data_IF_597230635513
#
_entry.id   IF_597230635513
#
_cell.length_a   1.000
_cell.length_b   1.000
_cell.length_c   1.000
_cell.angle_alpha   90.00
_cell.angle_beta   90.00
_cell.angle_gamma   90.00
#
_symmetry.space_group_name_H-M   'P 1'
#
loop_
_entity.id
_entity.type
_entity.pdbx_description
1 polymer ?
#
# COMPACT_ATOMS: atom_id res chain seq x y z
N UNK A 1 -35.87 -38.35 -49.80
CA UNK A 1 -34.73 -37.27 -50.17
C UNK A 1 -35.38 -36.37 -50.30
N UNK A 2 -35.41 -34.93 -49.01
CA UNK A 2 -35.65 -33.93 -48.45
C UNK A 2 -34.87 -33.51 -47.79
N UNK A 3 -34.24 -32.00 -48.60
CA UNK A 3 -33.14 -31.09 -47.86
C UNK A 3 -34.45 -29.88 -47.09
N UNK A 4 -34.00 -29.44 -45.94
CA UNK A 4 -33.52 -27.93 -45.96
C UNK A 4 -33.93 -27.23 -44.66
N UNK A 5 -32.55 -26.61 -44.01
CA UNK A 5 -31.77 -25.68 -43.11
C UNK A 5 -33.40 -24.80 -42.56
N UNK A 6 -33.47 -24.70 -40.81
CA UNK A 6 -33.78 -23.45 -40.57
C UNK A 6 -33.16 -22.74 -39.58
N UNK A 7 -32.87 -21.79 -39.63
CA UNK A 7 -31.84 -21.06 -38.28
C UNK A 7 -33.13 -20.43 -36.97
N UNK A 8 -31.69 -20.24 -35.97
CA UNK A 8 -32.15 -19.41 -34.92
C UNK A 8 -32.89 -19.89 -33.57
N UNK A 9 -32.11 -20.26 -32.17
CA UNK A 9 -32.30 -19.31 -31.63
C UNK A 9 -33.19 -19.20 -30.87
N UNK A 10 -33.55 -20.34 -29.72
CA UNK A 10 -33.71 -19.65 -28.06
C UNK A 10 -33.86 -21.06 -27.20
N UNK A 11 -33.86 -20.54 -26.00
CA UNK A 11 -33.96 -21.30 -24.65
C UNK A 11 -33.38 -22.67 -24.18
N UNK A 12 -31.56 -21.98 -23.11
CA UNK A 12 -32.12 -22.18 -22.38
C UNK A 12 -31.57 -23.44 -21.27
N UNK A 13 -30.81 -23.79 -20.08
CA UNK A 13 -30.45 -24.25 -19.37
C UNK A 13 -30.82 -25.84 -19.02
N UNK A 14 -29.26 -26.35 -18.88
CA UNK A 14 -28.64 -27.49 -17.91
C UNK A 14 -27.65 -26.62 -17.14
N UNK A 15 -27.23 -26.90 -16.31
CA UNK A 15 -26.40 -26.27 -15.08
C UNK A 15 -25.14 -27.18 -15.81
N UNK A 16 -24.27 -26.40 -16.63
CA UNK A 16 -22.59 -26.50 -16.72
C UNK A 16 -21.80 -26.23 -15.61
N UNK A 17 -21.21 -27.21 -14.53
CA UNK A 17 -20.77 -26.82 -13.89
C UNK A 17 -19.15 -26.07 -13.83
N UNK A 18 -18.99 -25.02 -13.21
CA UNK A 18 -17.83 -23.86 -12.90
C UNK A 18 -16.29 -24.45 -13.51
N UNK A 19 -16.59 -25.76 -12.93
CA UNK A 19 -15.01 -26.59 -13.48
C UNK A 19 -14.35 -27.06 -14.56
N UNK A 20 -15.49 -27.01 -15.92
CA UNK A 20 -14.78 -27.79 -16.94
C UNK A 20 -13.97 -26.74 -17.72
N UNK A 21 -13.23 -26.00 -17.08
CA UNK A 21 -12.14 -25.08 -17.55
C UNK A 21 -11.28 -25.40 -16.27
N UNK A 22 -10.12 -26.19 -16.76
CA UNK A 22 -8.82 -26.61 -15.21
C UNK A 22 -8.54 -24.71 -16.03
N UNK A 23 -8.08 -24.27 -15.02
CA UNK A 23 -7.35 -22.65 -15.33
C UNK A 23 -5.65 -23.20 -14.79
N UNK A 24 -5.04 -24.23 -15.34
CA UNK A 24 -3.65 -24.56 -15.21
C UNK A 24 -3.23 -25.17 -16.87
N UNK A 25 -2.99 -23.35 -17.13
CA UNK A 25 -2.06 -23.42 -18.00
C UNK A 25 -1.29 -22.64 -17.11
N UNK A 26 -0.49 -22.94 -16.32
CA UNK A 26 0.68 -22.39 -15.76
C UNK A 26 1.79 -22.10 -16.46
N UNK A 27 2.14 -21.66 -17.17
CA UNK A 27 3.27 -20.99 -18.07
C UNK A 27 4.30 -21.36 -17.19
N UNK A 28 5.50 -22.23 -17.54
CA UNK A 28 6.33 -22.15 -16.06
C UNK A 28 6.66 -20.70 -15.71
N UNK A 29 6.89 -20.96 -14.33
CA UNK A 29 7.01 -19.13 -13.55
C UNK A 29 8.55 -19.49 -13.56
N UNK A 30 8.73 -18.38 -13.88
CA UNK A 30 10.28 -17.84 -13.96
C UNK A 30 10.84 -17.54 -12.18
N UNK A 31 10.65 -18.64 -11.58
CA UNK A 31 11.10 -19.30 -10.04
C UNK A 31 12.85 -19.06 -10.71
N UNK A 32 13.26 -18.06 -10.82
CA UNK A 32 14.80 -18.13 -10.75
C UNK A 32 14.81 -17.73 -9.07
N UNK A 33 16.34 -18.32 -8.74
CA UNK A 33 16.23 -17.87 -7.60
C UNK A 33 16.80 -16.57 -7.47
N UNK A 34 17.13 -15.75 -8.13
CA UNK A 34 16.87 -14.14 -8.32
C UNK A 34 15.58 -13.80 -7.76
N UNK A 35 14.32 -14.21 -7.57
CA UNK A 35 13.15 -13.32 -7.02
C UNK A 35 13.56 -12.97 -5.41
N UNK A 36 14.20 -13.70 -4.93
CA UNK A 36 14.41 -13.62 -3.42
C UNK A 36 15.57 -12.16 -2.91
N UNK A 37 16.31 -11.38 -4.06
CA UNK A 37 16.99 -10.90 -4.09
C UNK A 37 16.32 -9.39 -4.04
N UNK A 38 15.18 -9.58 -5.38
CA UNK A 38 14.26 -9.05 -5.28
C UNK A 38 13.21 -8.30 -4.39
N UNK A 39 12.83 -9.40 -3.69
CA UNK A 39 12.26 -8.85 -2.44
C UNK A 39 12.76 -8.13 -1.60
N UNK A 40 14.07 -8.59 -0.86
CA UNK A 40 14.67 -7.42 -0.38
C UNK A 40 15.18 -5.99 -1.18
N UNK A 41 15.47 -5.47 -2.47
CA UNK A 41 15.53 -4.70 -2.89
C UNK A 41 14.44 -3.89 -2.91
N UNK A 42 12.80 -4.13 -2.64
CA UNK A 42 11.64 -3.67 -2.92
C UNK A 42 11.79 -3.43 -1.23
N UNK A 43 12.39 -4.17 -0.31
CA UNK A 43 12.07 -3.89 1.13
C UNK A 43 12.94 -2.27 1.24
N UNK A 44 14.05 -2.37 0.75
CA UNK A 44 14.79 -0.93 0.80
C UNK A 44 14.51 0.42 0.41
N UNK A 45 13.85 0.71 -0.47
CA UNK A 45 12.86 1.49 -0.88
C UNK A 45 11.55 1.69 -0.74
N UNK A 46 10.78 1.41 0.18
CA UNK A 46 9.43 1.59 0.71
C UNK A 46 8.83 2.48 -0.19
N UNK A 47 9.54 3.69 -0.69
CA UNK A 47 9.15 5.52 -1.14
C UNK A 47 9.36 5.22 -2.57
N UNK A 48 10.07 4.43 -3.34
CA UNK A 48 9.63 4.22 -4.51
C UNK A 48 8.21 3.54 -5.03
N UNK A 49 8.02 4.30 -6.43
CA UNK A 49 7.18 4.17 -7.23
C UNK A 49 7.05 2.67 -8.17
N UNK A 50 5.95 2.42 -8.54
CA UNK A 50 5.90 0.92 -8.89
C UNK A 50 6.95 1.29 -10.37
N UNK A 51 6.97 2.32 -10.77
CA UNK A 51 8.08 2.68 -11.96
C UNK A 51 9.36 3.04 -11.64
N UNK A 52 9.66 3.42 -10.44
CA UNK A 52 10.89 3.09 -10.15
C UNK A 52 11.39 1.40 -9.90
N UNK A 53 10.66 1.16 -9.31
CA UNK A 53 10.83 -0.64 -9.23
C UNK A 53 11.04 -1.19 -10.31
N UNK A 54 10.06 -0.97 -10.84
CA UNK A 54 10.29 -1.13 -12.37
C UNK A 54 11.63 -1.22 -13.07
N UNK A 55 11.90 -0.05 -13.27
CA UNK A 55 13.37 0.58 -13.97
C UNK A 55 14.47 -0.31 -12.84
N UNK A 56 14.53 -0.10 -11.46
CA UNK A 56 15.39 -0.73 -11.08
C UNK A 56 15.56 -2.44 -11.43
N UNK A 57 14.82 -3.32 -11.45
CA UNK A 57 14.13 -4.45 -11.41
C UNK A 57 14.84 -4.89 -12.93
N UNK A 58 14.53 -4.27 -14.02
CA UNK A 58 14.76 -4.01 -15.68
C UNK A 58 16.59 -3.91 -15.52
N UNK A 59 16.73 -3.01 -14.95
CA UNK A 59 18.42 -2.66 -14.66
C UNK A 59 19.20 -4.29 -14.26
N UNK A 60 18.63 -4.16 -13.45
CA UNK A 60 19.32 -5.76 -12.03
C UNK A 60 18.92 -7.33 -12.85
N UNK A 61 17.97 -7.22 -13.95
CA UNK A 61 17.41 -8.80 -14.03
C UNK A 61 17.63 -8.64 -15.44
N UNK A 62 17.96 -9.17 -16.66
CA UNK A 62 18.16 -9.43 -18.16
C UNK A 62 16.91 -10.14 -18.63
N UNK A 63 15.61 -9.32 -17.72
CA UNK A 63 14.49 -10.14 -18.42
C UNK A 63 13.84 -8.70 -18.42
N UNK A 64 12.45 -9.04 -19.32
CA UNK A 64 11.48 -7.50 -19.26
C UNK A 64 10.19 -7.65 -18.85
N UNK A 65 10.23 -6.93 -17.01
CA UNK A 65 9.17 -7.58 -16.10
C UNK A 65 8.10 -6.29 -16.40
N UNK A 66 6.95 -6.68 -16.64
CA UNK A 66 5.66 -5.51 -16.56
C UNK A 66 5.72 -4.63 -15.18
N UNK A 67 4.98 -3.81 -15.39
CA UNK A 67 4.25 -2.76 -14.04
C UNK A 67 3.44 -4.35 -13.30
N UNK A 68 2.35 -4.62 -13.92
CA UNK A 68 1.41 -5.35 -13.56
C UNK A 68 1.80 -6.59 -12.69
N UNK A 69 3.18 -6.99 -13.32
CA UNK A 69 3.92 -8.10 -12.94
C UNK A 69 4.37 -7.56 -11.24
N UNK A 70 4.79 -6.45 -11.17
CA UNK A 70 5.46 -5.72 -10.24
C UNK A 70 4.97 -6.16 -8.98
N UNK A 71 3.18 -5.08 -9.68
CA UNK A 71 2.31 -4.66 -8.71
C UNK A 71 1.67 -6.44 -8.00
N UNK A 72 1.63 -7.50 -8.92
CA UNK A 72 1.28 -8.76 -8.41
C UNK A 72 2.16 -9.17 -7.94
N UNK A 73 3.47 -9.13 -7.57
CA UNK A 73 4.42 -9.87 -6.66
C UNK A 73 4.54 -8.85 -5.23
N UNK A 74 4.22 -7.09 -5.48
CA UNK A 74 3.89 -6.70 -4.21
C UNK A 74 3.03 -7.34 -3.45
N UNK A 75 2.02 -7.69 -4.11
CA UNK A 75 0.49 -7.88 -3.39
C UNK A 75 1.14 -9.37 -2.48
N UNK A 76 1.88 -10.32 -3.66
CA UNK A 76 1.78 -11.38 -3.14
C UNK A 76 2.61 -11.71 -2.12
N UNK A 77 3.62 -10.71 -1.55
CA UNK A 77 4.17 -10.30 -0.74
C UNK A 77 3.43 -9.50 0.39
N UNK A 78 2.50 -9.47 0.23
CA UNK A 78 1.55 -8.60 1.23
C UNK A 78 1.98 -7.08 1.64
N UNK A 79 2.45 -6.44 0.77
CA UNK A 79 2.60 -5.13 0.68
C UNK A 79 1.58 -4.12 -0.30
N UNK A 80 1.40 -3.24 0.10
CA UNK A 80 0.13 -2.50 -0.50
C UNK A 80 0.43 -0.49 -0.55
N UNK A 81 0.01 -0.65 -1.53
CA UNK A 81 0.62 1.16 -1.68
C UNK A 81 -0.71 2.19 -0.66
N UNK A 82 -0.39 2.65 0.40
CA UNK A 82 -0.75 2.99 1.14
C UNK A 82 -0.63 4.77 1.81
N UNK A 83 -1.55 5.59 2.03
CA UNK A 83 -0.80 6.65 2.32
C UNK A 83 -0.08 6.86 3.77
N UNK A 84 1.40 7.25 3.73
CA UNK A 84 1.90 7.13 5.10
C UNK A 84 1.21 8.28 6.22
N UNK A 85 1.47 8.02 7.57
CA UNK A 85 1.05 9.24 8.44
C UNK A 85 1.93 10.00 8.19
N UNK A 86 1.60 11.73 8.89
CA UNK A 86 2.69 12.57 8.59
C UNK A 86 2.83 12.69 10.74
N UNK A 87 3.60 12.43 11.16
CA UNK A 87 4.13 12.36 12.49
C UNK A 87 5.41 12.89 12.69
N UNK A 88 5.66 14.23 13.52
CA UNK A 88 6.74 14.88 14.12
C UNK A 88 7.83 13.67 14.84
N UNK A 89 8.57 13.61 14.60
CA UNK A 89 9.48 12.55 15.23
C UNK A 89 9.69 13.19 17.02
N UNK A 90 9.60 11.97 18.01
CA UNK A 90 9.39 12.97 19.45
C UNK A 90 10.63 11.77 19.92
N UNK A 91 11.43 12.49 20.55
CA UNK A 91 12.42 12.23 21.65
C UNK A 91 12.12 11.24 22.73
N UNK A 92 12.20 10.18 23.26
CA UNK A 92 12.20 9.26 23.96
C UNK A 92 12.04 10.64 25.42
N UNK A 93 12.60 12.02 25.44
CA UNK A 93 12.23 13.19 26.43
C UNK A 93 11.33 13.61 26.41
N UNK A 94 11.06 13.74 25.12
CA UNK A 94 9.33 14.35 24.71
C UNK A 94 8.22 13.45 25.17
N UNK A 95 8.33 12.27 24.55
CA UNK A 95 7.68 11.17 25.37
C UNK A 95 6.98 11.17 26.56
N UNK A 96 8.49 11.21 27.39
CA UNK A 96 8.05 11.11 28.83
C UNK A 96 7.04 12.50 29.17
N UNK A 97 7.82 13.48 29.11
CA UNK A 97 7.64 14.44 29.46
C UNK A 97 5.61 14.95 28.62
N UNK A 98 5.32 14.66 27.83
CA UNK A 98 4.21 14.72 27.19
C UNK A 98 3.02 13.74 27.97
N UNK A 99 3.68 12.44 28.08
CA UNK A 99 2.95 11.80 29.79
C UNK A 99 3.14 12.28 30.52
N UNK A 100 3.78 12.78 31.21
CA UNK A 100 3.75 13.59 32.62
C UNK A 100 2.95 14.21 32.73
N UNK A 101 2.79 15.09 31.85
CA UNK A 101 1.82 16.73 31.85
C UNK A 101 0.46 15.69 31.38
N UNK A 102 -0.03 15.06 30.17
CA UNK A 102 -0.75 14.47 30.00
C UNK A 102 -1.34 13.86 31.63
N UNK A 103 -0.87 13.40 32.34
CA UNK A 103 -1.51 12.27 33.88
C UNK A 103 -1.70 13.58 34.54
N UNK A 104 -1.15 14.66 34.78
CA UNK A 104 -0.74 15.51 35.71
C UNK A 104 -2.64 16.29 35.45
N UNK A 105 -2.91 16.52 34.35
CA UNK A 105 -3.79 17.12 33.59
C UNK A 105 -5.45 16.74 32.96
N UNK A 106 -4.96 15.52 33.38
CA UNK A 106 -6.04 14.44 33.14
C UNK A 106 -7.64 14.43 33.67
N UNK A 107 -7.41 15.31 35.15
CA UNK A 107 -8.68 15.36 35.97
C UNK A 107 -8.81 16.41 36.13
N UNK A 108 -8.53 17.25 34.97
CA UNK A 108 -8.59 19.13 35.32
C UNK A 108 -9.94 19.19 34.36
N UNK A 109 -11.00 20.13 35.49
CA UNK A 109 -11.96 20.49 35.26
C UNK A 109 -12.31 21.68 34.28
N UNK A 110 -13.60 21.52 33.73
CA UNK A 110 -13.41 22.57 32.44
C UNK A 110 -13.13 24.33 33.30
N UNK A 111 -13.35 24.56 34.40
CA UNK A 111 -13.30 25.86 35.32
C UNK A 111 -11.42 25.81 34.94
N UNK A 112 -10.81 24.66 35.61
CA UNK A 112 -8.99 24.55 35.36
C UNK A 112 -8.63 25.37 33.96
N UNK A 113 -9.41 24.44 32.65
CA UNK A 113 -9.23 24.78 31.45
C UNK A 113 -9.28 26.17 31.08
N UNK A 114 -10.62 26.60 31.61
CA UNK A 114 -10.99 28.14 31.30
C UNK A 114 -9.77 28.95 31.53
N UNK A 115 -8.58 28.87 32.66
CA UNK A 115 -7.48 29.84 32.73
C UNK A 115 -5.92 29.46 31.62
N UNK A 116 -6.19 28.49 31.18
CA UNK A 116 -5.30 28.33 30.31
C UNK A 116 -5.32 29.62 28.63
N UNK A 117 -4.82 29.76 29.14
CA UNK A 117 -4.57 30.87 27.38
C UNK A 117 -3.40 29.89 26.82
N UNK A 118 -3.87 29.60 25.68
CA UNK A 118 -3.22 29.01 24.00
C UNK A 118 -2.68 30.01 23.60
N UNK A 119 -1.76 29.92 22.76
CA UNK A 119 -0.73 30.32 21.59
C UNK A 119 -0.77 29.85 21.22
N UNK A 120 -0.73 30.50 19.64
CA UNK A 120 0.57 29.23 18.58
C UNK A 120 1.08 30.14 17.55
N UNK A 121 2.14 30.08 16.70
CA UNK A 121 1.66 30.58 15.28
C UNK A 121 1.97 29.29 14.43
N UNK A 122 0.77 30.55 13.24
CA UNK A 122 0.68 29.57 12.04
C UNK A 122 1.21 30.10 10.82
N UNK A 123 2.02 29.17 10.04
CA UNK A 123 1.88 29.38 8.55
C UNK A 123 0.95 29.73 7.76
N UNK A 124 0.36 30.57 6.83
CA UNK A 124 -0.31 30.25 5.71
C UNK A 124 0.45 30.61 4.35
N UNK A 125 -0.23 29.40 3.76
CA UNK A 125 0.70 29.75 2.83
C UNK A 125 -0.33 29.56 1.44
N UNK A 126 0.04 30.29 0.15
CA UNK A 126 -1.30 30.20 -1.25
C UNK A 126 -0.58 28.78 -1.81
N UNK A 127 -0.18 27.90 -2.12
CA UNK A 127 -0.01 26.76 -2.20
C UNK A 127 -0.39 25.80 -1.40
N UNK A 128 -0.58 24.81 -1.64
CA UNK A 128 -0.82 23.50 -0.96
C UNK A 128 -0.05 22.79 -0.85
N UNK A 129 0.90 21.95 -0.23
CA UNK A 129 2.16 20.79 -0.62
C UNK A 129 0.93 19.78 -0.51
N UNK A 130 0.43 18.98 -1.34
CA UNK A 130 -0.55 18.07 -1.51
C UNK A 130 0.67 16.77 -2.09
N UNK A 131 1.57 16.72 -1.40
CA UNK A 131 2.09 15.25 -1.53
C UNK A 131 1.73 14.25 -1.52
N UNK A 132 0.93 13.66 -3.10
CA UNK A 132 0.68 12.57 -2.80
C UNK A 132 1.26 11.34 -2.92
N UNK A 133 2.33 11.39 -1.86
CA UNK A 133 3.77 10.19 -1.68
C UNK A 133 2.57 9.07 -1.14
N UNK A 134 2.33 7.84 -1.64
CA UNK A 134 2.02 6.24 -0.95
C UNK A 134 3.69 5.72 -0.93
N UNK A 135 3.58 4.98 -0.03
CA UNK A 135 4.50 3.96 1.04
C UNK A 135 3.62 2.18 0.44
N UNK A 136 5.10 1.75 -0.03
CA UNK A 136 4.50 0.09 0.02
C UNK A 136 4.52 -0.76 1.63
N UNK A 137 3.46 -0.45 2.29
CA UNK A 137 3.69 -1.21 3.71
C UNK A 137 2.50 -2.09 3.90
N UNK A 138 2.43 -3.02 4.50
CA UNK A 138 1.95 -3.71 5.09
C UNK A 138 0.87 -3.25 6.23
N UNK A 139 -0.45 -3.92 6.02
CA UNK A 139 -1.50 -3.87 6.49
C UNK A 139 -1.21 -3.83 8.42
N UNK A 140 -1.80 -2.84 8.77
CA UNK A 140 -1.61 -2.84 10.61
C UNK A 140 0.03 -1.91 10.71
N UNK A 141 0.67 -2.03 10.15
CA UNK A 141 1.96 -1.30 10.48
C UNK A 141 1.89 -0.02 10.12
N UNK A 142 0.87 0.73 10.17
CA UNK A 142 0.67 2.33 10.19
C UNK A 142 1.16 3.09 10.66
N UNK A 143 1.64 3.02 12.27
CA UNK A 143 2.61 3.79 12.63
C UNK A 143 4.24 3.25 13.05
N UNK A 144 4.46 2.35 12.26
CA UNK A 144 5.95 1.93 12.29
C UNK A 144 6.73 3.51 11.88
N UNK A 145 7.98 3.27 12.71
CA UNK A 145 8.61 4.59 12.34
C UNK A 145 9.42 4.40 10.86
N UNK A 146 9.43 3.96 10.21
CA UNK A 146 9.73 2.87 8.81
C UNK A 146 8.88 3.66 8.08
N UNK A 147 7.22 3.60 8.41
CA UNK A 147 5.98 3.74 7.19
C UNK A 147 5.21 5.69 7.70
N UNK A 148 6.39 6.24 8.46
CA UNK A 148 5.87 7.39 8.77
C UNK A 148 6.70 8.67 7.96
N UNK A 149 5.82 9.95 8.01
CA UNK A 149 6.56 11.00 7.45
C UNK A 149 6.89 12.21 7.89
N UNK A 150 7.26 12.82 7.74
CA UNK A 150 7.45 14.48 8.96
C UNK A 150 6.66 15.45 8.10
#
# INVERSE_FOLDING_TARGET
MILYVVELLDDWNVDVPRWKYPRNLKSPRVSSPGFDIDSKMIVINRRSTASDLYRQLSSATFATVSRQTVYGCLEHIGLYARRPVRCVPLTPTHCRLRLTWSREHVLWTLQQWSYVMFSNESRFSLQYDFRHTLIWRVPGTRFNQENTIE
#
